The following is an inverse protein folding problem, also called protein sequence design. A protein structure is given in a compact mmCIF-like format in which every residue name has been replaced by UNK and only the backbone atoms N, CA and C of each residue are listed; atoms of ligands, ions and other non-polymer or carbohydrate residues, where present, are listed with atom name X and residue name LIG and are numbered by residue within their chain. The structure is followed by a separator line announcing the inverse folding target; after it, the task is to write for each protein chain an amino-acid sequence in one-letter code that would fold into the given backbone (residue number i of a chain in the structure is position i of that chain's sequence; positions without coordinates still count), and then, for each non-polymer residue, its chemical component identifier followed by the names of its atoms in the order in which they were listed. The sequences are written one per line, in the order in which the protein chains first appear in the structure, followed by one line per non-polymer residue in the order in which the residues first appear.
data_IF_223366494502
#
_entry.id   IF_223366494502
#
_cell.length_a   1.000
_cell.length_b   1.000
_cell.length_c   1.000
_cell.angle_alpha   90.00
_cell.angle_beta   90.00
_cell.angle_gamma   90.00
#
_symmetry.space_group_name_H-M   'P 1'
#
loop_
_entity.id
_entity.type
_entity.pdbx_description
1 polymer ?
#
# COMPACT_ATOMS: atom_id res chain seq x y z
N UNK A 1 14.88 19.49 0.64
CA UNK A 1 12.98 19.58 0.90
C UNK A 1 12.20 19.12 2.34
N UNK A 2 11.38 19.92 2.49
CA UNK A 2 11.02 19.64 4.21
C UNK A 2 10.10 18.63 4.13
N UNK A 3 9.91 18.58 5.46
CA UNK A 3 9.22 17.19 5.59
C UNK A 3 7.93 17.09 5.34
N UNK A 4 6.79 18.04 5.21
CA UNK A 4 5.99 17.77 4.60
C UNK A 4 6.07 17.35 2.50
N UNK A 5 7.20 18.16 1.85
CA UNK A 5 7.67 17.80 0.57
C UNK A 5 7.73 16.06 0.79
N UNK A 6 8.81 15.38 1.39
CA UNK A 6 8.53 14.38 1.58
C UNK A 6 7.50 13.17 1.56
N UNK A 7 6.54 13.87 2.85
CA UNK A 7 5.31 13.13 3.16
C UNK A 7 4.21 13.32 2.16
N UNK A 8 4.53 14.35 1.09
CA UNK A 8 3.26 14.29 0.02
C UNK A 8 4.57 12.64 -1.20
N UNK A 9 5.38 13.20 -1.28
CA UNK A 9 5.93 12.00 -2.51
C UNK A 9 5.63 10.57 -1.67
N UNK A 10 5.96 10.68 -0.43
CA UNK A 10 5.61 9.26 0.09
C UNK A 10 3.92 8.76 -0.28
N UNK A 11 3.26 9.74 0.62
CA UNK A 11 1.65 9.74 -0.10
C UNK A 11 1.58 9.27 -1.51
N UNK A 12 1.77 10.05 -2.37
CA UNK A 12 1.60 9.55 -4.00
C UNK A 12 2.34 8.48 -4.59
N UNK A 13 3.56 7.86 -3.72
CA UNK A 13 3.92 6.78 -4.12
C UNK A 13 2.98 5.40 -3.37
N UNK A 14 2.69 5.89 -2.52
CA UNK A 14 2.12 4.51 -1.65
C UNK A 14 0.40 4.56 -2.87
N UNK A 15 -0.10 5.98 -2.47
CA UNK A 15 -1.40 5.59 -3.64
C UNK A 15 -1.12 4.88 -4.60
N UNK A 16 0.12 5.03 -5.48
CA UNK A 16 0.44 4.61 -6.77
C UNK A 16 0.48 2.68 -6.69
N UNK A 17 1.54 2.71 -5.47
CA UNK A 17 1.51 1.08 -5.37
C UNK A 17 0.25 0.33 -4.92
N UNK A 18 -0.66 1.00 -4.23
CA UNK A 18 -1.89 0.29 -3.47
C UNK A 18 -2.91 0.63 -5.03
N UNK A 19 -2.77 1.35 -5.94
CA UNK A 19 -3.55 1.53 -6.88
C UNK A 19 -3.25 0.70 -8.39
N UNK A 20 -1.94 0.49 -8.17
CA UNK A 20 -1.40 -0.46 -9.58
C UNK A 20 -1.23 -2.15 -8.71
N UNK A 21 -1.07 -2.42 -7.47
CA UNK A 21 -1.29 -3.84 -7.23
C UNK A 21 -3.00 -3.93 -7.25
N UNK A 22 -4.15 -3.58 -6.87
CA UNK A 22 -5.54 -3.15 -7.20
C UNK A 22 -5.68 -3.28 -8.36
N UNK A 23 -5.47 -2.91 -9.36
CA UNK A 23 -6.29 -3.17 -10.72
C UNK A 23 -5.70 -4.38 -11.74
N UNK A 24 -4.59 -5.06 -11.43
CA UNK A 24 -4.48 -6.49 -12.07
C UNK A 24 -5.69 -7.75 -11.55
N UNK A 25 -5.54 -7.33 -9.70
CA UNK A 25 -6.52 -8.08 -9.05
C UNK A 25 -7.88 -8.30 -9.38
N UNK A 26 -8.14 -7.19 -9.36
CA UNK A 26 -9.52 -6.79 -9.52
C UNK A 26 -10.30 -6.57 -11.24
N UNK A 27 -9.65 -6.97 -12.03
CA UNK A 27 -9.53 -6.41 -13.49
C UNK A 27 -10.51 -8.03 -13.82
N UNK A 28 -10.98 -9.41 -13.43
CA UNK A 28 -11.06 -10.41 -13.49
C UNK A 28 -12.58 -10.28 -12.80
N UNK A 29 -12.75 -9.98 -11.71
CA UNK A 29 -13.99 -9.49 -10.63
C UNK A 29 -15.15 -8.77 -11.14
N UNK A 30 -14.68 -7.26 -12.22
CA UNK A 30 -15.01 -6.30 -12.55
C UNK A 30 -16.11 -6.10 -13.66
N UNK A 31 -14.99 -7.59 -14.51
CA UNK A 31 -16.04 -7.75 -15.64
C UNK A 31 -16.92 -8.72 -15.89
N UNK A 32 -17.39 -8.86 -14.44
CA UNK A 32 -19.43 -9.57 -14.89
C UNK A 32 -18.99 -10.93 -15.60
N UNK A 33 -19.47 -12.00 -14.92
CA UNK A 33 -19.97 -13.57 -15.67
C UNK A 33 -21.41 -13.58 -16.21
N UNK A 34 -21.25 -14.45 -17.01
CA UNK A 34 -22.48 -14.65 -17.97
C UNK A 34 -23.73 -14.62 -17.05
N UNK A 35 -23.76 -15.32 -15.63
CA UNK A 35 -24.69 -15.29 -14.29
C UNK A 35 -24.45 -13.79 -13.36
N UNK A 36 -23.48 -12.70 -14.02
CA UNK A 36 -24.63 -11.48 -13.79
C UNK A 36 -23.80 -10.61 -12.06
N UNK A 37 -23.61 -11.77 -11.47
CA UNK A 37 -22.94 -10.69 -9.96
C UNK A 37 -21.73 -9.83 -10.15
N UNK A 38 -21.60 -8.47 -10.67
CA UNK A 38 -20.48 -8.43 -10.48
C UNK A 38 -20.22 -7.77 -8.82
N UNK A 39 -18.93 -7.99 -8.80
CA UNK A 39 -18.04 -8.53 -7.31
C UNK A 39 -17.98 -6.84 -6.85
N UNK A 40 -19.09 -6.02 -6.52
CA UNK A 40 -19.00 -4.62 -5.96
C UNK A 40 -18.05 -4.44 -4.75
N UNK A 41 -17.26 -4.70 -4.08
CA UNK A 41 -16.68 -5.07 -2.82
C UNK A 41 -15.30 -5.13 -3.54
N UNK A 42 -15.24 -4.70 -4.53
CA UNK A 42 -13.74 -4.68 -5.09
C UNK A 42 -13.22 -2.90 -5.67
N UNK A 43 -15.21 -2.24 -5.96
CA UNK A 43 -14.86 -0.68 -5.76
C UNK A 43 -14.87 0.05 -4.26
N UNK A 44 -15.75 -0.81 -3.28
CA UNK A 44 -16.03 -0.30 -2.09
C UNK A 44 -15.24 -0.19 -1.31
N UNK A 45 -14.89 -1.59 -1.27
CA UNK A 45 -14.28 -2.29 -0.11
C UNK A 45 -12.54 -1.97 0.02
N UNK A 46 -12.38 -2.96 -1.38
CA UNK A 46 -10.68 -3.03 -1.75
C UNK A 46 -10.08 -1.86 -2.12
N UNK A 47 -10.73 -1.00 -3.02
CA UNK A 47 -9.86 -0.03 -3.89
C UNK A 47 -10.00 0.88 -2.73
N UNK A 48 -10.82 1.53 -1.48
CA UNK A 48 -10.26 2.38 -0.70
C UNK A 48 -9.33 2.12 0.54
N UNK A 49 -9.44 0.79 0.72
CA UNK A 49 -8.49 -0.07 1.51
C UNK A 49 -7.05 0.21 1.12
N UNK A 50 -6.57 -0.19 -0.53
CA UNK A 50 -5.18 -0.51 -0.68
C UNK A 50 -4.48 0.92 -1.08
N UNK A 51 -5.42 1.91 -2.01
CA UNK A 51 -4.98 3.29 -2.28
C UNK A 51 -4.85 4.30 -0.91
N UNK A 52 -5.97 3.94 0.11
CA UNK A 52 -5.52 4.92 1.36
C UNK A 52 -5.01 4.27 2.31
N UNK A 53 -5.16 2.95 2.52
CA UNK A 53 -3.97 2.12 3.18
C UNK A 53 -2.69 2.12 3.46
N UNK A 54 -2.57 1.69 2.01
CA UNK A 54 -0.91 1.55 2.14
C UNK A 54 -0.03 2.90 2.18
N UNK A 55 -0.90 4.46 1.17
CA UNK A 55 -0.24 5.74 1.47
C UNK A 55 -0.31 6.28 3.15
N UNK A 56 -1.25 5.93 3.99
CA UNK A 56 -1.35 5.84 5.12
C UNK A 56 -0.50 5.39 6.01
N UNK A 57 -0.33 3.85 5.97
CA UNK A 57 0.26 3.00 6.43
C UNK A 57 1.69 3.41 6.63
N UNK A 58 2.09 3.92 4.79
CA UNK A 58 3.27 4.41 5.15
C UNK A 58 4.06 5.58 5.48
N UNK A 59 2.67 6.19 5.63
CA UNK A 59 3.52 7.74 6.35
C UNK A 59 3.67 7.54 7.80
N UNK A 60 2.56 6.94 8.35
CA UNK A 60 2.58 6.57 9.72
C UNK A 60 3.65 5.43 10.29
N UNK A 61 4.39 4.66 9.81
CA UNK A 61 5.32 3.93 9.84
C UNK A 61 6.88 5.14 9.94
N UNK A 62 7.09 6.39 8.14
CA UNK A 62 7.72 7.01 8.71
C UNK A 62 7.75 8.56 9.50
N UNK A 63 6.94 8.54 9.88
CA UNK A 63 6.59 9.43 11.10
C UNK A 63 7.11 9.27 12.46
N UNK A 64 6.64 8.08 12.59
CA UNK A 64 6.80 6.77 13.89
C UNK A 64 8.57 6.89 14.20
N UNK A 65 8.86 6.50 13.01
CA UNK A 65 10.47 6.57 12.87
C UNK A 65 11.21 7.78 13.52
N UNK A 66 11.15 8.39 12.90
CA UNK A 66 11.27 10.21 12.82
C UNK A 66 11.16 10.76 14.22
N UNK A 67 10.02 10.84 14.26
CA UNK A 67 9.63 10.68 16.18
C UNK A 67 10.45 10.03 17.18
N UNK A 68 10.63 9.17 16.74
CA UNK A 68 11.62 7.81 17.69
C UNK A 68 13.38 8.37 17.52
N UNK A 69 13.90 8.50 16.72
CA UNK A 69 14.75 9.09 16.25
C UNK A 69 15.49 10.77 16.56
N UNK A 70 14.39 11.28 16.95
CA UNK A 70 14.50 12.86 17.41
C UNK A 70 15.38 13.18 18.35
N UNK A 71 16.12 12.31 18.98
CA UNK A 71 17.46 12.81 19.46
C UNK A 71 18.59 11.96 19.66
N UNK A 72 18.59 11.03 18.77
CA UNK A 72 19.55 10.21 18.25
C UNK A 72 20.14 10.01 17.02
N UNK A 73 21.85 10.40 17.30
CA UNK A 73 22.64 9.94 15.63
C UNK A 73 22.88 11.02 14.82
N UNK A 74 23.49 11.23 13.99
CA UNK A 74 24.05 11.86 12.92
C UNK A 74 23.21 12.17 11.63
N UNK A 75 23.21 12.93 11.06
CA UNK A 75 22.02 13.29 10.36
C UNK A 75 21.76 12.72 8.94
N UNK A 76 22.92 12.23 8.68
CA UNK A 76 22.88 10.78 7.74
C UNK A 76 22.41 9.90 7.90
N UNK A 77 22.71 9.47 9.40
CA UNK A 77 21.90 7.92 9.93
C UNK A 77 20.15 7.98 9.80
N UNK A 78 19.68 9.52 10.44
CA UNK A 78 18.18 9.50 10.06
C UNK A 78 17.71 9.59 9.00
N UNK A 79 18.46 10.38 7.99
CA UNK A 79 17.85 10.53 6.54
C UNK A 79 17.82 9.13 5.92
N UNK A 80 19.03 7.73 6.19
CA UNK A 80 19.57 6.58 5.64
C UNK A 80 17.95 5.67 6.26
N UNK A 81 17.95 5.82 7.29
CA UNK A 81 16.87 4.90 8.12
C UNK A 81 15.62 5.26 7.74
N UNK A 82 14.96 6.14 8.05
CA UNK A 82 14.03 6.99 7.40
C UNK A 82 13.16 7.26 6.05
N UNK A 83 14.45 7.10 5.32
CA UNK A 83 13.93 6.74 3.78
C UNK A 83 13.71 4.82 3.63
N UNK A 84 14.51 4.43 3.95
CA UNK A 84 14.87 2.49 4.18
C UNK A 84 13.25 2.35 4.79
N UNK A 85 12.64 2.72 5.87
CA UNK A 85 11.74 2.35 6.29
C UNK A 85 10.78 3.16 5.44
N UNK A 86 10.76 3.84 5.19
CA UNK A 86 9.38 4.06 4.23
C UNK A 86 9.50 2.95 2.64
N UNK A 87 10.60 3.06 2.26
CA UNK A 87 10.86 1.88 0.96
C UNK A 87 10.02 0.08 1.54
N UNK A 88 10.41 0.38 2.79
CA UNK A 88 10.45 -1.08 3.42
C UNK A 88 8.69 -1.63 3.68
N UNK A 89 8.15 -0.37 4.36
CA UNK A 89 6.99 -0.29 4.49
C UNK A 89 6.12 -0.53 2.93
N UNK A 90 6.36 0.20 1.91
CA UNK A 90 5.87 0.36 0.33
C UNK A 90 5.77 -1.30 0.16
N UNK A 91 6.84 -2.08 0.04
CA UNK A 91 7.67 -3.32 -0.22
C UNK A 91 6.67 -4.28 0.25
N UNK A 92 6.80 -4.19 2.09
CA UNK A 92 5.98 -4.78 2.69
C UNK A 92 4.20 -5.06 2.76
N UNK A 93 3.98 -3.65 2.62
CA UNK A 93 2.54 -3.25 1.83
C UNK A 93 2.02 -3.77 0.76
N UNK A 94 2.84 -3.57 -0.35
CA UNK A 94 2.60 -4.27 -1.60
C UNK A 94 2.51 -5.58 -2.00
N UNK A 95 3.77 -6.81 -1.00
CA UNK A 95 3.70 -7.76 -1.47
C UNK A 95 2.42 -8.44 -0.44
N UNK A 96 2.17 -7.52 1.15
CA UNK A 96 1.14 -8.35 1.33
C UNK A 96 -0.41 -7.71 0.89
N UNK A 97 -0.51 -7.24 -0.50
CA UNK A 97 -1.70 -6.57 -0.79
C UNK A 97 -1.69 -7.77 -2.35
N UNK A 98 -0.72 -8.44 -2.85
CA UNK A 98 -0.09 -9.30 -3.43
C UNK A 98 -0.61 -11.00 -3.29
N UNK A 99 -0.32 -11.09 -2.49
CA UNK A 99 -0.97 -12.29 -1.28
C UNK A 99 -2.18 -12.26 -0.81
N UNK A 100 -2.81 -11.15 -0.75
CA UNK A 100 -4.16 -10.99 -0.59
C UNK A 100 -5.19 -11.65 -1.47
N UNK A 101 -3.98 -11.36 -2.65
CA UNK A 101 -4.80 -11.34 -4.11
C UNK A 101 -4.60 -13.09 -4.31
N UNK A 102 -3.54 -13.43 -4.25
CA UNK A 102 -3.15 -15.21 -4.07
C UNK A 102 -4.17 -15.99 -3.51
N UNK A 103 -4.69 -15.52 -1.95
CA UNK A 103 -5.06 -15.95 -1.35
C UNK A 103 -6.44 -15.98 -1.60
N UNK A 104 -7.34 -14.84 -2.07
CA UNK A 104 -8.54 -14.62 -3.22
C UNK A 104 -8.86 -15.55 -3.98
N UNK A 105 -7.99 -15.87 -5.19
CA UNK A 105 -7.81 -16.94 -6.00
C UNK A 105 -7.81 -17.99 -5.72
N UNK A 106 -6.96 -18.75 -4.59
CA UNK A 106 -7.15 -19.86 -4.44
C UNK A 106 -8.33 -20.45 -3.93
N UNK A 107 -8.76 -19.19 -3.13
CA UNK A 107 -10.53 -19.79 -2.35
C UNK A 107 -11.86 -19.75 -3.56
N UNK A 108 -11.41 -19.04 -4.67
CA UNK A 108 -12.16 -19.24 -5.98
C UNK A 108 -12.09 -20.00 -6.58
N UNK A 109 -11.39 -21.16 -6.89
CA UNK A 109 -11.22 -22.14 -7.63
C UNK A 109 -11.72 -24.13 -6.99
N UNK A 110 -12.69 -24.01 -6.98
CA UNK A 110 -13.50 -25.45 -6.66
C UNK A 110 -12.80 -26.51 -6.86
N UNK A 111 -11.89 -27.26 -6.20
CA UNK A 111 -11.26 -28.81 -6.24
C UNK A 111 -12.11 -29.68 -7.22
#
# INVERSE_FOLDING_TARGET
MDGAGVGCLLAFLGACVGFGVWLPGARAGLGGGFEGEREWSLLYVELPVMVLGVPALTLASWALVRAAMGGRGGRWARVAVSAGTAVAALVVLGLACLAWWAARDAGRTPI
#
